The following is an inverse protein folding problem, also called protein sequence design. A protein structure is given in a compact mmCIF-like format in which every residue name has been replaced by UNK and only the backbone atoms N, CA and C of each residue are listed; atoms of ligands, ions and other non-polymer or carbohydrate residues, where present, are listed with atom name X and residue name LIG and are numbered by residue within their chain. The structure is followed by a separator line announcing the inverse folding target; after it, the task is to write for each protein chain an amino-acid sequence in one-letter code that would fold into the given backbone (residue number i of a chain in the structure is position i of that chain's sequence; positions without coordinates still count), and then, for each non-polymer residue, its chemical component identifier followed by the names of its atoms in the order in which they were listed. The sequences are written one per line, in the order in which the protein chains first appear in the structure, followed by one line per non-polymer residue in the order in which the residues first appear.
data_IF_738403220804
#
_entry.id   IF_738403220804
#
_cell.length_a   1.000
_cell.length_b   1.000
_cell.length_c   1.000
_cell.angle_alpha   90.00
_cell.angle_beta   90.00
_cell.angle_gamma   90.00
#
_symmetry.space_group_name_H-M   'P 1'
#
loop_
_entity.id
_entity.type
_entity.pdbx_description
1 polymer ?
#
# COMPACT_ATOMS: atom_id res chain seq x y z
N UNK A 1 -2.55 -14.56 -2.68
CA UNK A 1 -1.04 -14.16 -1.92
C UNK A 1 -1.44 -12.68 -2.25
N UNK A 2 -1.66 -12.00 -1.00
CA UNK A 2 -1.36 -10.66 -1.35
C UNK A 2 -0.51 -9.25 -0.99
N UNK A 3 -0.23 -8.56 -1.63
CA UNK A 3 0.55 -7.41 -1.31
C UNK A 3 0.31 -6.34 -0.86
N UNK A 4 1.04 -6.16 -0.16
CA UNK A 4 0.47 -4.15 0.69
C UNK A 4 1.74 -3.20 -0.29
N UNK A 5 1.56 -1.71 -0.38
CA UNK A 5 2.04 -0.85 -0.31
C UNK A 5 2.11 0.40 0.49
N UNK A 6 2.99 0.56 1.50
CA UNK A 6 3.16 2.09 2.27
C UNK A 6 4.47 2.24 1.76
N UNK A 7 4.40 3.85 1.55
CA UNK A 7 5.64 4.61 1.41
C UNK A 7 5.67 5.98 1.59
N UNK A 8 6.87 6.78 1.45
CA UNK A 8 6.64 7.94 1.97
C UNK A 8 5.48 8.99 1.13
N UNK A 9 5.23 9.98 1.65
CA UNK A 9 4.29 10.82 1.03
C UNK A 9 5.02 11.46 -0.58
N UNK A 10 5.76 12.48 -0.14
CA UNK A 10 6.63 12.55 -1.28
C UNK A 10 7.97 12.23 -1.62
N UNK A 11 7.80 11.32 -2.89
CA UNK A 11 8.68 10.51 -3.74
C UNK A 11 8.81 11.03 -4.76
N UNK A 12 10.13 11.18 -5.51
CA UNK A 12 10.16 11.48 -6.82
C UNK A 12 10.36 10.65 -7.59
N UNK A 13 9.42 11.05 -8.71
CA UNK A 13 8.65 9.73 -9.98
C UNK A 13 9.79 10.22 -10.76
N UNK A 14 10.40 9.03 -11.32
CA UNK A 14 11.27 8.51 -12.11
C UNK A 14 11.18 7.91 -12.60
N UNK A 15 11.79 7.61 -13.77
CA UNK A 15 11.39 6.43 -14.84
C UNK A 15 12.48 5.11 -14.29
N UNK A 16 13.38 5.52 -13.89
CA UNK A 16 14.33 4.42 -13.09
C UNK A 16 13.46 3.92 -12.31
N UNK A 17 12.63 4.15 -11.36
CA UNK A 17 11.89 4.39 -9.85
C UNK A 17 10.91 2.91 -10.37
N UNK A 18 9.65 3.79 -11.37
CA UNK A 18 8.35 2.96 -12.34
C UNK A 18 9.11 1.67 -12.74
N UNK A 19 10.60 1.90 -13.08
CA UNK A 19 10.46 0.35 -14.01
C UNK A 19 11.25 -0.80 -12.76
N UNK A 20 11.76 -0.18 -11.79
CA UNK A 20 11.84 -1.45 -10.76
C UNK A 20 10.58 -1.53 -10.16
N UNK A 21 10.00 -0.91 -10.22
CA UNK A 21 8.71 -0.83 -8.86
C UNK A 21 7.71 -2.09 -10.36
N UNK A 22 7.92 -2.26 -11.46
CA UNK A 22 7.50 -2.80 -12.62
C UNK A 22 7.57 -4.19 -12.42
N UNK A 23 9.34 -4.13 -12.67
CA UNK A 23 9.81 -5.45 -12.12
C UNK A 23 9.43 -6.60 -11.12
N UNK A 24 9.52 -5.74 -9.82
CA UNK A 24 9.39 -6.51 -8.57
C UNK A 24 8.02 -7.23 -8.60
N UNK A 25 6.83 -5.81 -9.19
CA UNK A 25 5.37 -6.36 -9.00
C UNK A 25 5.04 -7.61 -10.19
N UNK A 26 5.76 -7.51 -11.37
CA UNK A 26 5.44 -8.55 -12.45
C UNK A 26 6.09 -9.48 -11.80
N UNK A 27 7.56 -9.75 -11.33
CA UNK A 27 7.89 -11.14 -10.55
C UNK A 27 7.22 -11.74 -9.26
N UNK A 28 6.53 -10.15 -8.65
CA UNK A 28 5.97 -11.18 -7.57
C UNK A 28 3.86 -11.63 -8.45
N UNK A 29 3.90 -11.15 -9.57
CA UNK A 29 2.39 -12.09 -10.04
C UNK A 29 2.99 -12.99 -10.60
N UNK A 30 4.25 -13.24 -11.44
CA UNK A 30 4.53 -14.35 -12.36
C UNK A 30 4.90 -15.67 -11.48
N UNK A 31 6.16 -15.31 -10.43
CA UNK A 31 7.00 -16.04 -10.16
C UNK A 31 5.85 -16.68 -8.66
N UNK A 32 5.41 -15.93 -7.65
CA UNK A 32 5.05 -15.96 -6.67
C UNK A 32 3.42 -16.02 -6.49
N UNK A 33 2.50 -16.10 -7.76
CA UNK A 33 0.94 -16.27 -7.95
C UNK A 33 0.24 -15.06 -6.65
N UNK A 34 1.25 -14.13 -6.63
CA UNK A 34 0.34 -12.84 -6.30
C UNK A 34 -0.88 -12.19 -7.41
N UNK A 35 -2.21 -12.27 -6.32
CA UNK A 35 -3.48 -11.74 -7.09
C UNK A 35 -3.86 -10.60 -6.58
N UNK A 36 -3.53 -9.86 -5.55
CA UNK A 36 -4.53 -9.09 -4.29
C UNK A 36 -3.38 -8.14 -4.04
N UNK A 37 -3.83 -6.81 -4.55
CA UNK A 37 -2.62 -5.84 -4.39
C UNK A 37 -3.75 -4.66 -3.16
N UNK A 38 -2.88 -3.97 -1.99
CA UNK A 38 -3.92 -3.41 -1.06
C UNK A 38 -2.95 -2.32 -1.15
N UNK A 39 -3.98 -0.94 -1.05
CA UNK A 39 -3.46 0.34 -1.40
C UNK A 39 -4.76 1.15 -0.33
N UNK A 40 -3.72 1.58 0.49
CA UNK A 40 -4.26 2.72 1.34
C UNK A 40 -4.16 3.91 1.58
N UNK A 41 -2.97 4.87 0.84
CA UNK A 41 -3.08 6.05 1.23
C UNK A 41 -3.17 6.35 -0.41
N UNK A 42 -3.09 7.69 -0.48
CA UNK A 42 -2.62 8.91 -1.52
C UNK A 42 -1.37 9.43 -1.63
N UNK A 43 -0.90 8.85 -1.36
CA UNK A 43 0.96 9.19 -1.65
C UNK A 43 1.44 8.93 -2.74
N UNK A 44 2.17 9.47 -3.45
CA UNK A 44 2.59 9.57 -4.13
C UNK A 44 3.52 8.14 -4.69
N UNK A 45 4.00 7.44 -3.57
CA UNK A 45 4.28 6.02 -3.91
C UNK A 45 3.32 4.94 -4.07
N UNK A 46 2.07 5.45 -3.72
CA UNK A 46 0.79 4.13 -3.18
C UNK A 46 0.09 4.64 -5.48
N UNK A 47 0.55 6.13 -5.70
CA UNK A 47 0.13 6.69 -6.97
C UNK A 47 0.61 5.85 -7.92
N UNK A 48 2.08 5.82 -7.79
CA UNK A 48 3.37 5.23 -8.65
C UNK A 48 2.72 3.29 -8.88
N UNK A 49 2.74 2.87 -7.58
CA UNK A 49 2.31 1.51 -7.75
C UNK A 49 0.85 1.23 -8.10
N UNK A 50 0.09 1.72 -7.68
CA UNK A 50 -1.57 1.78 -8.54
C UNK A 50 -1.22 1.91 -10.17
N UNK A 51 -0.77 3.12 -10.78
CA UNK A 51 -0.26 2.89 -12.07
C UNK A 51 0.17 1.64 -12.80
N UNK A 52 1.33 1.40 -12.04
CA UNK A 52 2.08 -0.08 -12.22
C UNK A 52 1.18 -1.06 -12.11
N UNK A 53 0.66 -1.25 -11.18
CA UNK A 53 -0.63 -2.68 -10.75
C UNK A 53 -1.61 -2.62 -11.83
N UNK A 54 -2.10 -1.57 -12.30
CA UNK A 54 -3.11 -1.02 -13.00
C UNK A 54 -2.33 -1.31 -14.91
N UNK A 55 -1.48 -1.03 -15.43
CA UNK A 55 -1.01 -1.62 -16.48
C UNK A 55 -1.00 -2.93 -16.78
N UNK A 56 -0.11 -3.49 -15.34
CA UNK A 56 -0.19 -5.45 -15.55
C UNK A 56 -1.59 -6.49 -15.50
N UNK A 57 -2.56 -5.35 -14.73
CA UNK A 57 -3.63 -5.71 -15.09
C UNK A 57 -4.36 -5.88 -16.11
N UNK A 58 -3.71 -5.03 -17.12
CA UNK A 58 -4.44 -5.52 -18.59
C UNK A 58 -3.77 -7.08 -19.30
N UNK A 59 -3.01 -7.12 -18.85
CA UNK A 59 -2.09 -8.23 -19.18
C UNK A 59 -2.50 -9.71 -18.32
N UNK A 60 -2.39 -9.37 -17.00
CA UNK A 60 -2.78 -10.38 -16.10
C UNK A 60 -4.15 -10.25 -15.27
N UNK A 61 -5.01 -10.12 -16.13
CA UNK A 61 -6.64 -9.76 -15.66
C UNK A 61 -6.77 -10.73 -14.45
N UNK A 62 -6.37 -11.47 -13.64
CA UNK A 62 -7.03 -11.88 -12.33
C UNK A 62 -6.85 -10.90 -11.47
N UNK A 63 -5.94 -10.19 -11.45
CA UNK A 63 -5.29 -9.63 -10.18
C UNK A 63 -6.46 -8.74 -10.11
N UNK A 64 -6.15 -8.31 -8.59
CA UNK A 64 -7.21 -7.26 -7.94
C UNK A 64 -6.50 -6.22 -7.36
N UNK A 65 -7.10 -4.99 -7.29
CA UNK A 65 -6.82 -3.53 -6.11
C UNK A 65 -7.89 -3.32 -5.79
N UNK A 66 -7.30 -3.54 -4.38
CA UNK A 66 -8.08 -3.36 -3.09
C UNK A 66 -7.72 -1.72 -2.73
N UNK A 67 -8.76 -1.12 -1.97
CA UNK A 67 -8.37 0.09 -1.24
C UNK A 67 -9.05 0.08 0.18
N UNK A 68 -8.06 0.37 1.09
CA UNK A 68 -8.69 0.23 2.38
C UNK A 68 -8.26 1.03 2.63
N UNK A 69 -9.68 1.79 3.40
CA UNK A 69 -9.93 3.03 3.70
C UNK A 69 -10.12 3.27 5.47
N UNK A 70 -9.63 4.19 6.08
CA UNK A 70 -8.95 4.71 7.07
C UNK A 70 -10.08 5.97 7.84
N UNK A 71 -10.93 6.48 6.58
CA UNK A 71 -11.29 7.92 7.34
C UNK A 71 -12.46 8.24 8.06
N UNK A 72 -13.38 7.31 6.93
CA UNK A 72 -14.90 7.20 7.08
C UNK A 72 -15.37 5.85 7.08
N UNK A 73 -15.95 5.34 8.54
CA UNK A 73 -16.29 4.02 8.60
C UNK A 73 -17.61 3.80 6.75
N UNK A 74 -18.21 4.64 7.32
CA UNK A 74 -19.98 4.86 6.05
C UNK A 74 -19.74 5.95 4.80
N UNK A 75 -20.06 5.33 4.01
CA UNK A 75 -19.41 6.43 3.08
C UNK A 75 -21.02 6.32 2.26
N UNK A 76 -21.49 7.14 1.14
CA UNK A 76 -22.36 7.00 0.42
C UNK A 76 -22.24 5.97 -0.81
N UNK A 77 -23.16 5.58 -1.78
CA UNK A 77 -23.11 4.19 -2.60
C UNK A 77 -22.37 5.36 -3.69
N UNK A 78 -22.67 6.55 -3.77
CA UNK A 78 -21.83 6.95 -5.14
C UNK A 78 -20.31 7.16 -5.11
N UNK A 79 -20.35 7.40 -3.80
CA UNK A 79 -18.57 7.48 -3.29
C UNK A 79 -18.10 5.64 -3.50
N UNK A 80 -19.28 4.82 -2.83
CA UNK A 80 -18.52 3.30 -2.98
C UNK A 80 -18.09 2.95 -4.86
N UNK A 81 -19.39 3.36 -5.06
CA UNK A 81 -19.47 3.13 -6.66
C UNK A 81 -18.60 3.71 -7.72
N UNK A 82 -18.06 5.32 -7.18
CA UNK A 82 -17.06 5.96 -7.55
C UNK A 82 -15.39 5.09 -7.49
N UNK A 83 -15.33 4.91 -6.20
CA UNK A 83 -13.96 4.13 -6.26
C UNK A 83 -13.83 2.74 -6.32
N UNK A 84 -15.61 2.12 -7.42
CA UNK A 84 -15.46 0.73 -8.24
C UNK A 84 -15.20 0.93 -9.45
N UNK A 85 -15.10 2.41 -9.56
CA UNK A 85 -14.36 2.76 -11.07
C UNK A 85 -12.90 2.77 -10.96
N UNK A 86 -12.07 2.58 -10.21
CA UNK A 86 -10.67 2.50 -9.80
C UNK A 86 -9.73 1.37 -9.67
N UNK A 87 -11.20 0.27 -8.49
CA UNK A 87 -10.72 -0.81 -7.83
C UNK A 87 -11.50 -1.88 -7.73
N UNK A 88 -11.22 -2.68 -7.51
CA UNK A 88 -12.50 -4.05 -7.69
C UNK A 88 -13.11 -4.08 -6.29
N UNK A 89 -12.20 -3.70 -5.06
CA UNK A 89 -12.60 -3.84 -3.95
C UNK A 89 -12.40 -2.82 -3.09
N UNK A 90 -13.16 -2.63 -1.95
CA UNK A 90 -12.52 -1.09 -0.96
C UNK A 90 -13.38 -1.88 0.45
N UNK A 91 -12.74 -1.40 1.46
CA UNK A 91 -13.32 -1.70 2.72
C UNK A 91 -13.00 -0.83 3.84
N UNK A 92 -13.10 -0.80 4.81
CA UNK A 92 -12.87 0.51 5.88
C UNK A 92 -12.09 -0.41 6.87
N UNK A 93 -10.86 -0.64 7.21
CA UNK A 93 -9.96 -0.70 7.94
C UNK A 93 -11.15 -1.26 9.41
N UNK A 94 -11.21 -2.24 10.10
CA UNK A 94 -11.60 -2.56 11.12
C UNK A 94 -10.34 -1.83 12.42
N UNK A 95 -9.56 -2.04 12.28
CA UNK A 95 -8.77 -1.29 13.33
C UNK A 95 -8.44 -0.16 13.30
N UNK A 96 -8.76 0.39 12.23
CA UNK A 96 -8.99 2.22 12.55
C UNK A 96 -10.21 2.52 13.10
N UNK A 97 -11.59 1.77 13.39
CA UNK A 97 -12.68 1.84 14.33
C UNK A 97 -12.31 2.28 15.37
N UNK A 98 -12.59 3.76 15.25
CA UNK A 98 -13.05 4.50 16.73
C UNK A 98 -11.18 5.22 17.21
N UNK A 99 -10.63 4.98 16.43
CA UNK A 99 -8.57 5.18 16.73
C UNK A 99 -8.79 6.88 16.37
N UNK A 100 -9.57 7.52 15.95
CA UNK A 100 -9.09 9.22 15.68
C UNK A 100 -8.02 9.24 15.09
N UNK A 101 -7.26 10.41 15.26
CA UNK A 101 -5.81 10.97 14.86
C UNK A 101 -4.65 9.24 14.30
N UNK A 102 -4.91 8.58 15.18
CA UNK A 102 -4.24 6.91 14.66
C UNK A 102 -4.31 6.24 13.60
N UNK A 103 -6.03 6.97 13.25
CA UNK A 103 -6.83 6.05 11.76
C UNK A 103 -5.43 5.42 10.80
N UNK A 104 -4.92 6.33 10.16
CA UNK A 104 -4.46 6.12 9.43
C UNK A 104 -2.86 4.87 9.79
N UNK A 105 -2.54 5.24 10.93
CA UNK A 105 -1.62 3.76 11.38
C UNK A 105 -2.16 2.42 11.72
N UNK A 106 -3.18 2.69 12.22
CA UNK A 106 -3.73 1.22 12.94
C UNK A 106 -4.26 0.48 10.75
N UNK A 107 -5.07 1.20 10.17
CA UNK A 107 -4.91 0.78 8.86
C UNK A 107 -4.13 0.30 8.18
N UNK A 108 -2.89 0.92 8.07
CA UNK A 108 -1.69 0.66 7.55
C UNK A 108 -1.04 -0.76 8.63
N UNK A 109 -1.31 -1.07 9.65
CA UNK A 109 -1.11 -2.06 10.73
C UNK A 109 -1.84 -3.34 10.01
N UNK A 110 -3.29 -2.91 9.70
CA UNK A 110 -4.34 -4.01 9.28
C UNK A 110 -3.68 -4.56 8.06
N UNK A 111 -3.05 -3.54 7.12
CA UNK A 111 -3.00 -4.03 5.77
C UNK A 111 -1.55 -5.42 5.68
N UNK A 112 -1.09 -4.62 7.14
CA UNK A 112 0.34 -5.58 7.02
C UNK A 112 -0.14 -6.82 7.40
N UNK A 113 -0.79 -7.08 8.67
CA UNK A 113 -1.53 -8.51 8.93
C UNK A 113 -2.32 -8.79 7.73
N UNK A 114 -2.82 -8.53 6.98
CA UNK A 114 -3.62 -9.25 5.86
C UNK A 114 -2.40 -9.25 5.13
N UNK A 115 -1.30 -8.88 5.02
CA UNK A 115 -0.75 -9.06 3.72
C UNK A 115 -0.01 -9.89 3.63
N UNK A 116 0.57 -10.81 2.49
CA UNK A 116 1.89 -11.71 2.62
C UNK A 116 3.20 -10.99 2.31
N UNK A 117 3.47 -10.31 1.75
CA UNK A 117 4.05 -9.58 1.68
C UNK A 117 4.65 -7.76 1.67
N UNK A 118 5.10 -6.99 2.03
CA UNK A 118 4.67 -5.73 2.34
C UNK A 118 6.14 -5.05 0.94
N UNK A 119 5.52 -4.57 0.12
CA UNK A 119 6.50 -3.36 -0.83
C UNK A 119 6.78 -1.99 -0.63
N UNK A 120 7.78 -1.69 0.13
CA UNK A 120 7.85 0.27 0.63
C UNK A 120 9.04 0.71 0.19
N UNK A 121 8.27 2.44 0.03
CA UNK A 121 9.72 2.74 -0.25
C UNK A 121 9.76 3.77 1.27
N UNK A 122 11.30 3.34 1.38
CA UNK A 122 11.60 4.04 3.27
C UNK A 122 13.04 4.25 3.00
N UNK A 123 12.70 5.35 3.41
CA UNK A 123 14.22 5.91 3.56
C UNK A 123 14.48 5.68 5.25
N UNK A 124 15.25 4.59 5.71
CA UNK A 124 15.66 4.02 6.72
C UNK A 124 16.85 5.43 7.49
N UNK A 125 17.36 6.17 6.74
CA UNK A 125 18.06 7.10 7.30
C UNK A 125 17.44 8.26 7.51
N UNK A 126 15.97 8.41 6.94
CA UNK A 126 15.44 9.79 7.45
C UNK A 126 15.04 9.66 8.96
N UNK A 127 15.55 11.11 9.41
CA UNK A 127 15.14 10.88 10.73
C UNK A 127 14.55 12.36 11.23
N UNK A 128 12.70 12.16 11.08
CA UNK A 128 11.96 13.15 11.49
C UNK A 128 12.67 13.67 12.70
N UNK A 129 12.04 14.92 12.58
CA UNK A 129 12.55 15.63 14.13
C UNK A 129 11.66 15.00 15.29
N UNK A 130 11.82 15.24 16.85
CA UNK A 130 11.10 14.83 17.64
C UNK A 130 9.79 15.15 17.91
N UNK A 131 9.39 15.81 16.77
CA UNK A 131 7.82 16.17 16.57
C UNK A 131 7.02 15.18 15.55
N UNK A 132 8.06 14.88 14.52
CA UNK A 132 7.15 14.29 13.24
C UNK A 132 7.70 12.90 13.23
N UNK A 133 6.87 11.53 13.48
CA UNK A 133 6.94 10.24 13.11
C UNK A 133 6.78 10.56 11.79
N UNK A 134 7.69 9.16 11.12
CA UNK A 134 7.55 8.98 9.67
C UNK A 134 6.51 7.52 9.97
N UNK A 135 4.96 7.94 9.32
CA UNK A 135 4.15 6.71 9.22
C UNK A 135 4.78 5.46 8.76
N UNK A 136 5.71 5.47 7.63
CA UNK A 136 6.30 4.46 6.76
C UNK A 136 7.20 3.96 7.38
N UNK A 137 8.18 4.21 8.35
CA UNK A 137 9.39 3.83 9.52
C UNK A 137 8.46 2.87 10.09
N UNK A 138 7.28 3.52 11.03
CA UNK A 138 6.44 3.11 11.87
C UNK A 138 5.77 1.79 10.93
N UNK A 139 5.39 1.74 10.06
CA UNK A 139 4.92 0.82 9.08
C UNK A 139 5.69 -0.69 9.10
N UNK A 140 7.37 -0.24 8.73
CA UNK A 140 8.16 -1.01 8.31
C UNK A 140 8.30 -1.70 9.84
N UNK A 141 8.97 -0.75 10.69
CA UNK A 141 8.76 -1.66 12.03
C UNK A 141 7.80 -2.53 12.71
N UNK A 142 6.74 -2.32 12.24
CA UNK A 142 5.62 -2.93 12.55
C UNK A 142 5.84 -4.31 12.06
N UNK A 143 5.74 -4.61 10.56
CA UNK A 143 5.65 -5.25 9.76
C UNK A 143 7.04 -6.61 10.11
N UNK A 144 8.46 -5.59 10.78
CA UNK A 144 9.38 -6.32 11.35
C UNK A 144 8.89 -7.43 12.50
N UNK A 145 8.10 -6.88 13.46
CA UNK A 145 7.80 -7.64 14.37
C UNK A 145 6.70 -8.48 14.30
N UNK A 146 6.19 -8.42 13.20
CA UNK A 146 5.22 -9.53 13.10
C UNK A 146 6.00 -10.57 12.05
N UNK A 147 7.12 -10.34 11.37
CA UNK A 147 7.69 -10.89 11.04
C UNK A 147 7.69 -11.36 9.45
N UNK A 148 7.32 -10.41 8.67
CA UNK A 148 6.50 -10.39 7.32
C UNK A 148 7.74 -10.08 6.22
N UNK A 149 7.52 -10.64 5.10
CA UNK A 149 8.74 -10.31 4.29
C UNK A 149 8.40 -8.54 3.91
N UNK A 150 9.67 -8.30 3.86
CA UNK A 150 9.31 -7.11 3.24
C UNK A 150 10.42 -6.62 2.17
N UNK A 151 10.27 -5.94 1.08
CA UNK A 151 10.72 -5.36 -0.20
C UNK A 151 10.88 -3.99 0.17
N UNK A 152 11.86 -3.40 0.22
CA UNK A 152 12.06 -2.12 0.21
C UNK A 152 12.87 -1.54 -1.36
N UNK A 153 11.95 -0.93 -2.25
CA UNK A 153 12.41 -0.69 -3.45
C UNK A 153 13.33 0.44 -3.66
N UNK A 154 14.23 0.70 -2.47
CA UNK A 154 15.26 1.90 -2.44
C UNK A 154 16.23 0.82 -2.58
N UNK A 155 16.54 0.01 -1.80
CA UNK A 155 17.43 -1.23 -1.85
C UNK A 155 17.94 -2.25 -3.14
#
# INVERSE_FOLDING_TARGET
MKVAFIGHRKVETTETLTTRITEIVKRLIVDECVDTFLFGSRSAFDDICYGVVSKLKEIYTNIRRVYVRAEYEYISQDYHDYLLTFYEETYFADQARGAGYRSYIKRNQEMIDKCDILVVYCDMTYMPTARTKSGTIMAVRYAERKKKRIINVLQ
#
